data_IF_010023481708
#
_entry.id   IF_010023481708
#
_cell.length_a   1.000
_cell.length_b   1.000
_cell.length_c   1.000
_cell.angle_alpha   90.00
_cell.angle_beta   90.00
_cell.angle_gamma   90.00
#
_symmetry.space_group_name_H-M   'P 1'
#
loop_
_entity.id
_entity.type
_entity.pdbx_description
1 polymer ?
#
# COMPACT_ATOMS: atom_id res chain seq x y z
N UNK A 1 14.55 15.56 -1.43
CA UNK A 1 13.04 14.70 -1.19
C UNK A 1 13.36 13.76 -1.83
N UNK A 2 13.47 12.79 -0.89
CA UNK A 2 13.20 11.21 -1.06
C UNK A 2 11.82 11.02 -1.59
N UNK A 3 12.17 10.63 -3.23
CA UNK A 3 11.00 9.88 -3.63
C UNK A 3 10.20 8.78 -3.51
N UNK A 4 9.52 8.53 -2.58
CA UNK A 4 9.16 7.20 -2.04
C UNK A 4 8.29 6.82 -3.24
N UNK A 5 9.07 5.71 -3.33
CA UNK A 5 8.39 5.13 -4.71
C UNK A 5 7.14 4.02 -4.86
N UNK A 6 6.20 4.58 -3.99
CA UNK A 6 4.89 3.29 -3.88
C UNK A 6 4.75 2.44 -5.03
N UNK A 7 4.36 1.39 -4.91
CA UNK A 7 3.93 0.72 -6.29
C UNK A 7 2.14 1.14 -6.52
N UNK A 8 1.92 1.09 -8.09
CA UNK A 8 0.52 1.49 -7.84
C UNK A 8 -0.46 0.04 -7.88
N UNK A 9 -1.82 0.34 -6.74
CA UNK A 9 -2.59 -0.59 -6.71
C UNK A 9 -2.68 -2.15 -7.38
N UNK A 10 -2.84 -1.54 -8.90
CA UNK A 10 -3.10 -2.69 -9.86
C UNK A 10 -1.64 -3.03 -9.97
N UNK A 11 -0.23 -2.80 -10.12
CA UNK A 11 1.01 -3.88 -9.97
C UNK A 11 0.56 -4.84 -8.60
N UNK A 12 -0.22 -4.33 -7.60
CA UNK A 12 0.43 -5.35 -6.60
C UNK A 12 -1.35 -6.69 -7.08
N UNK A 13 -2.39 -5.91 -7.49
CA UNK A 13 -3.48 -7.26 -7.91
C UNK A 13 -3.28 -7.86 -9.50
N UNK A 14 -2.24 -7.15 -9.92
CA UNK A 14 -1.77 -8.20 -11.03
C UNK A 14 -2.17 -10.10 -10.85
N UNK A 15 -0.96 -10.23 -9.41
CA UNK A 15 -1.09 -11.04 -9.24
C UNK A 15 -2.20 -12.18 -8.95
N UNK A 16 -3.02 -11.94 -8.50
CA UNK A 16 -4.22 -12.44 -7.80
C UNK A 16 -4.97 -13.22 -8.93
N UNK A 17 -4.86 -12.83 -10.62
CA UNK A 17 -5.08 -14.05 -11.21
C UNK A 17 -4.34 -14.72 -11.92
N UNK A 18 -2.76 -14.90 -11.74
CA UNK A 18 -1.54 -15.27 -12.32
C UNK A 18 -1.63 -16.60 -11.21
N UNK A 19 -1.96 -16.22 -9.93
CA UNK A 19 -1.90 -17.26 -8.97
C UNK A 19 -3.12 -18.36 -8.94
N UNK A 20 -4.10 -17.69 -9.15
CA UNK A 20 -6.00 -18.76 -9.27
C UNK A 20 -5.42 -19.25 -10.44
N UNK A 21 -4.57 -19.14 -11.92
CA UNK A 21 -4.56 -19.93 -12.68
C UNK A 21 -3.48 -20.55 -12.88
N UNK A 22 -2.82 -20.62 -12.14
CA UNK A 22 -1.72 -21.71 -11.76
C UNK A 22 -1.96 -22.90 -10.27
N UNK A 23 -2.89 -22.30 -9.30
CA UNK A 23 -3.67 -22.57 -8.55
C UNK A 23 -4.20 -24.09 -9.51
N UNK A 24 -4.73 -23.76 -10.35
CA UNK A 24 -5.75 -24.64 -10.60
C UNK A 24 -5.49 -25.88 -11.79
N UNK A 25 -4.04 -25.30 -12.56
CA UNK A 25 -3.35 -26.61 -13.31
C UNK A 25 -2.54 -27.62 -12.49
N UNK A 26 -1.60 -26.96 -10.98
CA UNK A 26 -0.67 -27.52 -10.18
C UNK A 26 -1.95 -28.97 -9.66
N UNK A 27 -3.14 -28.15 -9.05
CA UNK A 27 -4.15 -29.35 -8.67
C UNK A 27 -4.70 -30.64 -9.19
N UNK A 28 -4.61 -30.44 -10.52
CA UNK A 28 -4.76 -31.22 -11.83
C UNK A 28 -3.38 -32.12 -12.58
N UNK A 29 -2.35 -31.49 -11.99
CA UNK A 29 -0.97 -32.19 -11.99
C UNK A 29 -1.00 -33.30 -12.04
N UNK A 30 -0.36 -34.33 -12.14
CA UNK A 30 0.09 -35.73 -12.15
C UNK A 30 1.44 -35.45 -11.55
N UNK A 31 1.87 -34.53 -11.76
CA UNK A 31 3.14 -34.07 -11.10
C UNK A 31 3.54 -33.78 -9.90
N UNK A 32 2.10 -33.28 -9.30
CA UNK A 32 2.21 -32.39 -8.27
C UNK A 32 1.30 -33.32 -7.28
N UNK A 33 1.33 -34.73 -7.28
CA UNK A 33 0.07 -35.69 -6.52
C UNK A 33 0.40 -35.35 -5.24
N UNK A 34 1.48 -35.37 -4.46
CA UNK A 34 1.38 -35.41 -3.19
C UNK A 34 1.11 -33.50 -2.58
N UNK A 35 1.78 -32.59 -3.04
CA UNK A 35 1.73 -31.13 -2.85
C UNK A 35 1.12 -30.53 -3.31
N UNK A 36 0.26 -31.04 -4.93
CA UNK A 36 -0.52 -30.00 -5.41
C UNK A 36 -1.54 -29.43 -4.93
N UNK A 37 -2.41 -30.34 -3.97
CA UNK A 37 -4.01 -29.45 -3.44
C UNK A 37 -3.41 -28.71 -2.68
N UNK A 38 -1.89 -28.58 -1.36
CA UNK A 38 -1.40 -27.75 -0.67
C UNK A 38 -0.78 -26.38 -1.31
N UNK A 39 -0.46 -26.93 -2.33
CA UNK A 39 0.09 -25.51 -3.18
C UNK A 39 -0.56 -24.77 -3.88
N UNK A 40 -1.88 -25.84 -3.95
CA UNK A 40 -2.79 -24.70 -5.09
C UNK A 40 -4.16 -23.51 -3.99
N UNK A 41 -3.87 -24.75 -2.81
CA UNK A 41 -4.82 -23.76 -2.09
C UNK A 41 -4.29 -22.64 -0.98
N UNK A 42 -2.69 -22.44 -1.17
CA UNK A 42 -2.01 -21.36 -0.82
C UNK A 42 -1.96 -20.22 -1.65
N UNK A 43 -1.65 -20.77 -3.18
CA UNK A 43 -1.60 -19.56 -4.32
C UNK A 43 -2.88 -19.24 -4.38
N UNK A 44 -4.08 -19.57 -3.88
CA UNK A 44 -5.19 -19.40 -3.92
C UNK A 44 -5.36 -18.31 -2.73
N UNK A 45 -5.32 -18.66 -1.76
CA UNK A 45 -5.03 -17.40 -0.24
C UNK A 45 -4.21 -16.52 -0.63
N UNK A 46 -2.54 -16.82 -1.35
CA UNK A 46 -1.91 -15.58 -1.46
C UNK A 46 -2.61 -14.53 -2.56
N UNK A 47 -3.66 -15.24 -3.44
CA UNK A 47 -3.71 -14.49 -4.54
C UNK A 47 -5.38 -13.27 -3.96
N UNK A 48 -5.43 -13.93 -2.95
CA UNK A 48 -6.68 -13.08 -1.86
C UNK A 48 -5.87 -12.11 -0.96
N UNK A 49 -4.84 -12.71 -0.21
CA UNK A 49 -3.96 -11.57 0.19
C UNK A 49 -3.81 -10.48 -0.27
N UNK A 50 -3.10 -10.67 -1.61
CA UNK A 50 -2.48 -9.55 -2.44
C UNK A 50 -3.52 -8.46 -3.11
N UNK A 51 -4.87 -9.43 -3.71
CA UNK A 51 -5.75 -8.05 -3.84
C UNK A 51 -6.68 -7.03 -2.59
N UNK A 52 -6.56 -8.08 -0.96
CA UNK A 52 -7.12 -6.88 -0.16
C UNK A 52 -5.66 -5.85 -0.07
N UNK A 53 -4.48 -6.22 -0.05
CA UNK A 53 -3.48 -5.48 0.00
C UNK A 53 -3.64 -4.17 -1.02
N UNK A 54 -3.87 -4.81 -2.05
CA UNK A 54 -4.29 -3.97 -3.64
C UNK A 54 -5.33 -2.64 -3.16
N UNK A 55 -6.26 -3.71 -2.97
CA UNK A 55 -7.64 -2.65 -2.36
C UNK A 55 -7.26 -1.60 -0.85
N UNK A 56 -6.73 -1.81 -0.21
CA UNK A 56 -6.79 -1.41 0.89
C UNK A 56 -5.43 0.27 0.62
N UNK A 57 -4.31 -0.46 -0.42
CA UNK A 57 -3.58 0.70 -0.98
C UNK A 57 -4.27 1.51 -1.83
N UNK A 58 -5.35 1.21 -2.58
CA UNK A 58 -5.97 1.97 -3.40
C UNK A 58 -6.98 3.09 -2.55
N UNK A 59 -7.33 2.44 -1.28
CA UNK A 59 -8.48 3.23 -0.33
C UNK A 59 -7.13 4.23 0.58
N UNK A 60 -6.32 4.00 0.37
CA UNK A 60 -5.21 5.00 1.27
C UNK A 60 -4.57 5.89 -0.22
N UNK A 61 -4.64 5.34 -1.44
CA UNK A 61 -4.41 6.55 -2.49
C UNK A 61 -5.48 7.69 -2.52
N UNK A 62 -6.54 7.32 -2.68
CA UNK A 62 -7.69 7.80 -2.60
C UNK A 62 -8.13 8.73 -1.44
N UNK A 63 -7.66 8.12 0.33
CA UNK A 63 -8.03 9.15 0.90
C UNK A 63 -7.05 10.15 1.06
N UNK A 64 -5.53 9.85 1.20
CA UNK A 64 -4.50 10.44 0.57
C UNK A 64 -4.88 11.82 -0.32
N UNK A 65 -5.42 11.57 -1.42
CA UNK A 65 -5.69 12.64 -2.11
C UNK A 65 -6.66 13.46 -1.77
N UNK A 66 -7.65 13.21 -0.56
CA UNK A 66 -8.68 13.65 -0.25
C UNK A 66 -8.13 14.99 0.77
N UNK A 67 -6.98 13.94 1.44
CA UNK A 67 -6.29 14.78 2.81
C UNK A 67 -5.33 16.00 2.26
N UNK A 68 -4.94 16.04 0.88
CA UNK A 68 -4.07 17.45 0.14
C UNK A 68 -5.48 18.32 0.45
N UNK A 69 -6.82 18.14 -0.39
CA UNK A 69 -7.71 18.66 -1.14
C UNK A 69 -8.06 19.50 0.47
N UNK A 70 -8.49 18.25 1.65
CA UNK A 70 -9.09 19.11 2.61
C UNK A 70 -8.12 19.96 3.42
N UNK A 71 -6.67 19.68 3.40
CA UNK A 71 -5.63 21.01 4.38
C UNK A 71 -5.75 21.81 3.20
N UNK A 72 -5.70 21.94 1.73
CA UNK A 72 -5.87 23.01 1.12
C UNK A 72 -6.58 24.10 1.24
N UNK A 73 -8.08 23.23 1.52
CA UNK A 73 -9.56 23.99 1.60
C UNK A 73 -9.20 24.57 3.02
N UNK A 74 -9.03 23.82 4.12
CA UNK A 74 -8.70 24.46 5.79
C UNK A 74 -7.78 25.37 6.21
N UNK A 75 -6.77 25.41 5.44
CA UNK A 75 -5.93 26.56 5.34
C UNK A 75 -6.36 28.02 4.85
N UNK A 76 -6.43 27.54 3.42
CA UNK A 76 -7.14 28.75 2.78
C UNK A 76 -7.82 29.67 3.46
N UNK A 77 -8.90 29.13 4.37
CA UNK A 77 -10.08 29.66 4.64
C UNK A 77 -9.27 30.27 6.43
N UNK A 78 -8.68 29.63 6.56
CA UNK A 78 -7.20 30.13 7.95
C UNK A 78 -6.72 31.51 7.24
N UNK A 79 -6.02 31.62 6.17
CA UNK A 79 -5.38 32.44 5.58
C UNK A 79 -6.17 33.41 5.77
N UNK A 80 -7.54 33.38 4.51
CA UNK A 80 -8.47 34.73 4.86
C UNK A 80 -8.83 35.34 5.77
N UNK A 81 -9.34 34.16 7.18
CA UNK A 81 -9.55 34.81 8.30
C UNK A 81 -8.35 35.74 9.02
N UNK A 82 -7.07 35.20 8.59
CA UNK A 82 -6.16 36.63 9.23
C UNK A 82 -6.14 37.62 8.27
N UNK A 83 -6.21 37.64 6.92
CA UNK A 83 -5.99 39.01 6.28
C UNK A 83 -7.05 39.71 6.56
N UNK A 84 -8.30 39.55 7.98
CA UNK A 84 -9.26 40.29 7.86
C UNK A 84 -9.06 40.65 9.68
N UNK A 85 -8.49 40.35 10.25
CA UNK A 85 -7.97 40.25 11.48
C UNK A 85 -6.71 40.91 12.15
N UNK A 86 -6.78 41.63 13.15
CA UNK A 86 -5.56 42.40 13.68
C UNK A 86 -4.87 41.20 14.70
N UNK A 87 -5.68 40.20 15.48
CA UNK A 87 -5.30 39.13 16.57
C UNK A 87 -6.08 38.07 15.75
N UNK A 88 -5.66 36.84 16.11
CA UNK A 88 -6.10 35.76 15.64
C UNK A 88 -7.83 35.37 16.61
N UNK A 89 -8.75 34.67 15.89
CA UNK A 89 -9.96 34.41 16.15
C UNK A 89 -9.79 32.81 17.25
N UNK A 90 -8.81 32.72 17.96
CA UNK A 90 -8.37 31.55 18.59
C UNK A 90 -9.54 30.40 18.61
N UNK A 91 -10.63 30.48 18.93
CA UNK A 91 -11.77 29.58 18.42
C UNK A 91 -11.51 29.17 17.47
N UNK A 92 -12.00 29.98 16.21
CA UNK A 92 -11.97 29.33 14.71
C UNK A 92 -10.75 28.56 14.78
N UNK A 93 -9.51 28.94 14.80
CA UNK A 93 -8.08 28.09 14.47
C UNK A 93 -8.36 26.96 15.44
N UNK A 94 -8.36 27.23 16.80
CA UNK A 94 -8.20 25.87 17.00
C UNK A 94 -9.30 25.02 16.94
N UNK A 95 -10.47 25.21 15.89
CA UNK A 95 -11.59 23.83 15.46
C UNK A 95 -10.84 23.68 14.44
N UNK A 96 -10.23 24.17 13.22
CA UNK A 96 -9.47 24.40 11.88
C UNK A 96 -8.49 23.43 12.03
N UNK A 97 -7.95 23.35 13.16
CA UNK A 97 -6.45 23.22 13.46
C UNK A 97 -6.95 21.30 14.61
N UNK A 98 -8.03 21.70 15.00
CA UNK A 98 -8.49 19.88 15.15
C UNK A 98 -9.28 19.05 14.41
N UNK A 99 -9.83 19.90 13.01
CA UNK A 99 -9.96 19.03 11.78
C UNK A 99 -9.33 18.97 10.80
N UNK A 100 -7.88 19.55 11.08
CA UNK A 100 -6.57 18.87 10.10
C UNK A 100 -6.13 17.58 10.96
N UNK A 101 -6.32 17.85 12.69
CA UNK A 101 -5.50 16.71 13.32
C UNK A 101 -6.66 15.08 13.29
N UNK A 102 -7.79 15.28 13.15
CA UNK A 102 -8.82 14.43 12.59
C UNK A 102 -8.45 13.53 11.09
N UNK A 103 -8.33 14.79 10.29
CA UNK A 103 -8.02 14.29 9.27
C UNK A 103 -6.67 13.28 9.00
N UNK A 104 -5.64 13.97 9.63
CA UNK A 104 -4.54 12.84 9.35
C UNK A 104 -4.88 11.85 10.13
N UNK A 105 -5.86 11.41 11.51
CA UNK A 105 -5.62 10.31 12.32
C UNK A 105 -6.36 9.51 11.58
N UNK A 106 -7.53 10.04 10.71
CA UNK A 106 -8.16 8.86 9.79
C UNK A 106 -7.45 8.51 9.16
N UNK A 107 -6.50 9.37 8.13
CA UNK A 107 -5.14 9.04 7.23
C UNK A 107 -4.42 7.77 7.88
N UNK A 108 -4.14 8.18 8.79
CA UNK A 108 -3.24 7.33 9.41
C UNK A 108 -3.74 6.28 10.03
N UNK A 109 -4.63 5.64 9.74
CA UNK A 109 -5.41 4.51 9.94
C UNK A 109 -5.54 3.98 8.63
N UNK A 110 -6.08 4.54 7.89
CA UNK A 110 -5.88 3.56 6.24
C UNK A 110 -3.70 3.31 5.97
N UNK A 111 -3.29 3.88 6.35
CA UNK A 111 -1.89 3.51 6.46
C UNK A 111 -1.57 2.79 6.88
N UNK A 112 -1.85 2.41 8.33
CA UNK A 112 -1.64 1.39 9.30
C UNK A 112 -2.71 0.30 8.52
N UNK A 113 -3.56 0.06 8.13
CA UNK A 113 -4.20 -0.99 7.66
C UNK A 113 -3.89 -1.44 6.52
N UNK A 114 -3.00 -0.73 5.50
CA UNK A 114 -2.30 -1.10 4.23
C UNK A 114 -1.07 -1.57 4.68
N UNK A 115 -0.52 -1.05 5.68
CA UNK A 115 0.78 -1.83 6.10
C UNK A 115 0.42 -3.50 6.89
N UNK A 116 -0.47 -3.58 7.57
CA UNK A 116 -1.17 -4.96 7.79
C UNK A 116 -1.57 -5.44 6.85
N UNK A 117 -2.20 -5.46 5.85
CA UNK A 117 -2.42 -5.85 4.67
C UNK A 117 -1.46 -6.37 3.73
N UNK A 118 -0.30 -5.65 3.67
CA UNK A 118 0.54 -6.32 2.73
C UNK A 118 1.10 -7.15 3.79
N UNK A 119 1.73 -6.79 5.35
CA UNK A 119 2.52 -8.01 6.25
C UNK A 119 2.10 -9.14 5.89
N UNK A 120 0.47 -9.23 6.06
CA UNK A 120 -0.67 -10.90 5.78
C UNK A 120 0.14 -11.55 4.34
N UNK A 121 -0.01 -10.54 3.45
CA UNK A 121 0.43 -11.27 2.46
C UNK A 121 1.69 -11.59 1.75
N UNK A 122 2.72 -10.92 2.66
CA UNK A 122 3.92 -11.18 2.36
C UNK A 122 4.20 -12.62 3.42
N UNK A 123 3.89 -12.86 4.56
CA UNK A 123 3.77 -13.94 5.36
C UNK A 123 3.29 -15.09 4.62
N UNK A 124 1.34 -15.11 4.09
CA UNK A 124 1.32 -15.81 2.90
C UNK A 124 2.46 -16.45 2.29
N UNK A 125 2.74 -15.63 1.66
CA UNK A 125 3.87 -15.65 0.32
C UNK A 125 4.77 -16.33 0.53
N UNK A 126 5.58 -16.40 1.93
CA UNK A 126 6.50 -16.98 2.51
C UNK A 126 5.68 -18.59 2.69
N UNK A 127 5.13 -18.29 3.22
CA UNK A 127 4.56 -20.42 3.80
C UNK A 127 4.00 -20.98 2.55
N UNK A 128 3.72 -20.62 0.92
CA UNK A 128 3.37 -20.16 -0.35
C UNK A 128 4.93 -21.30 -1.11
N UNK A 129 5.88 -20.49 -0.80
CA UNK A 129 7.41 -20.06 -1.32
C UNK A 129 7.87 -21.48 -1.22
N UNK A 130 7.60 -22.12 0.53
CA UNK A 130 8.42 -23.34 0.74
C UNK A 130 7.47 -24.77 0.01
N UNK A 131 6.19 -25.09 0.05
CA UNK A 131 5.21 -25.86 -0.88
C UNK A 131 5.26 -25.90 -2.19
N UNK A 132 5.76 -24.49 -3.16
CA UNK A 132 6.42 -24.66 -4.37
C UNK A 132 7.42 -25.28 -4.68
N UNK A 133 8.64 -24.95 -3.56
CA UNK A 133 9.72 -25.58 -3.54
C UNK A 133 9.45 -26.96 -3.58
N UNK A 134 8.89 -27.82 -2.39
CA UNK A 134 8.80 -29.18 -2.28
C UNK A 134 8.00 -29.67 -3.06
N UNK A 135 7.21 -29.21 -4.37
CA UNK A 135 6.10 -29.37 -5.53
C UNK A 135 6.88 -29.59 -6.66
N UNK A 136 8.29 -28.66 -6.79
CA UNK A 136 8.88 -28.27 -7.74
C UNK A 136 9.40 -29.71 -8.30
N UNK A 137 10.82 -30.06 -6.43
CA UNK A 137 11.52 -31.24 -6.53
C UNK A 137 10.25 -32.30 -6.95
N UNK A 138 9.17 -32.60 -6.18
CA UNK A 138 8.23 -33.47 -6.27
C UNK A 138 7.91 -34.07 -7.78
N UNK A 139 7.62 -32.93 -9.12
CA UNK A 139 7.36 -33.38 -10.49
C UNK A 139 8.51 -33.33 -11.15
N UNK A 140 9.97 -33.04 -10.63
CA UNK A 140 11.34 -33.19 -11.01
C UNK A 140 11.50 -34.33 -11.13
N UNK A 141 11.37 -35.25 -9.92
CA UNK A 141 11.47 -36.70 -9.80
C UNK A 141 10.71 -37.51 -10.94
N UNK A 142 8.92 -36.95 -10.50
CA UNK A 142 8.35 -37.79 -11.51
C UNK A 142 8.91 -37.54 -12.98
N UNK A 143 9.26 -36.43 -13.14
CA UNK A 143 10.12 -36.53 -15.21
C UNK A 143 11.06 -37.61 -15.10
N UNK A 144 11.99 -37.38 -13.78
CA UNK A 144 13.14 -38.42 -14.01
C UNK A 144 12.89 -39.67 -14.14
N UNK A 145 11.49 -40.00 -12.96
CA UNK A 145 11.22 -41.32 -13.09
C UNK A 145 10.94 -42.17 -14.48
N UNK A 146 9.78 -41.15 -14.86
CA UNK A 146 9.45 -41.59 -16.61
C UNK A 146 10.60 -41.67 -17.71
N UNK A 147 10.12 -43.11 -17.83
CA UNK A 147 11.29 -43.32 -18.92
C UNK A 147 10.79 -43.49 -20.20
N UNK A 148 9.46 -42.97 -20.83
CA UNK A 148 9.11 -42.99 -22.10
C UNK A 148 8.40 -41.51 -22.37
N UNK A 149 9.01 -41.11 -23.61
CA UNK A 149 7.84 -40.19 -23.88
C UNK A 149 6.27 -40.27 -24.22
N UNK A 150 5.65 -40.20 -23.18
CA UNK A 150 4.54 -39.87 -23.09
C UNK A 150 3.60 -38.65 -23.05
N UNK A 151 2.71 -38.37 -23.27
CA UNK A 151 1.33 -37.01 -22.88
C UNK A 151 1.63 -36.46 -21.96
N UNK A 152 1.18 -37.61 -20.93
CA UNK A 152 1.58 -37.35 -19.31
C UNK A 152 3.11 -36.52 -19.25
N UNK A 153 4.09 -37.09 -19.58
CA UNK A 153 5.18 -36.50 -19.48
C UNK A 153 5.53 -35.08 -20.08
N UNK A 154 4.97 -35.26 -21.27
CA UNK A 154 5.53 -33.75 -22.22
C UNK A 154 4.16 -32.70 -21.24
N UNK A 155 3.24 -32.83 -20.45
CA UNK A 155 2.21 -32.47 -19.71
C UNK A 155 3.26 -31.70 -18.38
N UNK A 156 3.28 -32.96 -17.89
CA UNK A 156 4.63 -32.58 -16.57
C UNK A 156 5.52 -31.67 -17.04
N UNK A 157 6.49 -31.82 -17.62
CA UNK A 157 7.37 -30.71 -18.12
C UNK A 157 6.82 -29.19 -17.99
N UNK A 158 5.38 -29.28 -18.70
CA UNK A 158 4.68 -27.87 -18.83
C UNK A 158 4.46 -27.62 -17.85
N UNK A 159 3.99 -27.96 -16.84
CA UNK A 159 2.74 -27.56 -15.25
C UNK A 159 4.35 -27.42 -14.67
N UNK A 160 5.39 -28.22 -15.01
CA UNK A 160 7.09 -27.63 -13.78
C UNK A 160 7.13 -26.52 -14.68
N UNK A 161 7.54 -25.84 -15.62
CA UNK A 161 7.79 -24.52 -16.71
C UNK A 161 6.79 -23.35 -15.91
N UNK A 162 5.52 -23.68 -15.68
CA UNK A 162 4.54 -22.58 -15.23
C UNK A 162 4.83 -22.60 -13.47
N UNK A 163 4.96 -23.42 -12.76
CA UNK A 163 5.60 -23.27 -11.42
C UNK A 163 6.37 -22.45 -11.20
N UNK A 164 7.77 -22.90 -11.99
CA UNK A 164 8.92 -21.91 -11.83
C UNK A 164 8.37 -20.32 -12.12
N UNK A 165 7.81 -20.29 -13.36
CA UNK A 165 7.32 -18.73 -13.97
C UNK A 165 6.49 -18.13 -12.19
N UNK A 166 5.78 -19.02 -11.69
CA UNK A 166 5.37 -18.47 -10.84
C UNK A 166 5.96 -18.48 -9.67
N UNK A 167 7.16 -18.93 -9.56
CA UNK A 167 7.81 -18.89 -8.05
C UNK A 167 8.88 -17.45 -8.12
N UNK A 168 8.48 -16.95 -9.82
CA UNK A 168 9.27 -15.66 -10.59
C UNK A 168 8.51 -14.77 -9.88
N UNK A 169 6.79 -14.52 -10.15
CA UNK A 169 5.70 -14.10 -9.98
C UNK A 169 5.41 -13.74 -8.31
N UNK A 170 6.05 -14.40 -7.56
CA UNK A 170 5.78 -14.72 -6.06
C UNK A 170 7.05 -13.81 -5.95
N UNK A 171 8.16 -13.89 -6.34
CA UNK A 171 9.58 -12.98 -5.96
C UNK A 171 9.22 -11.03 -6.45
N UNK A 172 8.90 -11.20 -7.60
CA UNK A 172 8.18 -9.67 -8.24
C UNK A 172 7.35 -8.98 -7.33
N UNK A 173 6.06 -9.90 -6.97
CA UNK A 173 5.37 -9.28 -5.48
C UNK A 173 6.19 -8.74 -4.88
N UNK A 174 6.97 -9.60 -4.24
CA UNK A 174 8.00 -9.69 -2.69
C UNK A 174 8.36 -7.91 -2.78
N UNK A 175 9.11 -7.71 -3.69
CA UNK A 175 9.47 -6.45 -4.14
C UNK A 175 8.40 -5.40 -4.44
N UNK A 176 7.43 -5.56 -4.69
CA UNK A 176 6.49 -4.41 -4.71
C UNK A 176 5.86 -4.05 -3.32
N UNK A 177 5.84 -5.26 -2.54
CA UNK A 177 5.49 -5.37 -1.32
C UNK A 177 6.50 -5.23 -0.32
N UNK A 178 7.52 -4.82 -0.52
CA UNK A 178 8.81 -4.54 0.08
C UNK A 178 8.96 -2.86 0.30
N UNK A 179 8.36 -2.35 -0.77
CA UNK A 179 8.38 -1.05 -1.29
C UNK A 179 7.34 -0.14 -0.75
N UNK A 180 6.04 -0.85 -0.08
CA UNK A 180 5.24 -0.80 0.76
C UNK A 180 5.69 -0.22 2.54
N UNK A 181 7.06 -1.16 2.94
CA UNK A 181 7.48 -0.47 4.21
C UNK A 181 7.96 0.84 4.67
N UNK A 182 8.08 1.67 3.42
CA UNK A 182 8.17 2.86 3.74
C UNK A 182 7.35 3.33 4.37
N UNK A 183 5.82 3.14 4.22
CA UNK A 183 4.96 3.48 4.85
C UNK A 183 4.92 3.48 6.49
N UNK A 184 5.86 2.73 7.41
CA UNK A 184 6.13 2.46 8.73
C UNK A 184 6.86 4.08 8.95
N UNK A 185 7.46 4.65 8.71
CA UNK A 185 8.56 5.37 8.73
C UNK A 185 7.18 6.59 8.33
N UNK A 186 6.58 6.30 7.62
CA UNK A 186 5.38 7.61 7.27
C UNK A 186 4.24 7.61 8.10
N UNK A 187 3.74 6.52 9.13
CA UNK A 187 2.79 6.19 9.95
C UNK A 187 3.63 6.99 11.22
N UNK A 188 4.18 6.64 11.43
CA UNK A 188 5.13 7.06 13.13
C UNK A 188 4.88 8.82 12.64
N UNK A 189 5.41 9.69 11.55
CA UNK A 189 5.45 10.44 11.31
C UNK A 189 3.97 11.34 11.59
N UNK A 190 3.29 10.72 11.00
CA UNK A 190 1.17 11.32 10.94
C UNK A 190 0.93 11.13 12.58
N UNK A 191 1.32 10.23 13.19
CA UNK A 191 0.99 10.11 14.37
C UNK A 191 2.15 11.47 15.27
N UNK A 192 3.04 11.47 15.40
CA UNK A 192 3.66 12.91 15.60
C UNK A 192 2.48 13.95 15.36
N UNK A 193 2.71 14.23 13.98
CA UNK A 193 1.89 15.54 13.73
C UNK A 193 0.40 15.35 14.41
N UNK A 194 -0.02 14.48 14.07
CA UNK A 194 -1.08 14.37 14.94
C UNK A 194 -1.77 14.90 15.89
N UNK A 195 -0.77 14.12 16.82
CA UNK A 195 -0.62 15.06 18.42
C UNK A 195 0.35 15.82 19.14
N UNK A 196 0.83 16.68 18.24
CA UNK A 196 1.15 18.07 18.12
C UNK A 196 -0.01 18.94 17.44
N UNK A 197 -0.53 18.69 16.70
CA UNK A 197 -1.53 19.39 16.07
C UNK A 197 -2.68 19.54 17.14
N UNK A 198 -3.11 17.47 17.84
CA UNK A 198 -4.36 18.32 18.97
C UNK A 198 -3.57 18.55 20.25
N UNK A 199 -2.36 18.54 20.75
CA UNK A 199 -1.78 19.08 22.02
C UNK A 199 -1.88 20.86 21.71
N UNK A 200 -1.50 21.70 20.41
CA UNK A 200 -1.69 22.95 20.13
C UNK A 200 -3.56 23.63 20.46
N UNK A 201 -4.22 22.76 20.64
CA UNK A 201 -6.05 22.80 20.74
C UNK A 201 -6.13 22.54 21.97
N UNK A 202 -4.92 21.59 22.79
CA UNK A 202 -5.32 21.66 24.24
C UNK A 202 -4.25 22.38 25.34
N UNK A 203 -3.43 23.12 25.01
CA UNK A 203 -2.05 23.83 25.16
C UNK A 203 -2.66 25.27 25.94
N UNK A 204 -2.36 26.20 26.55
CA UNK A 204 -2.33 27.32 27.30
C UNK A 204 -2.83 28.16 25.93
N UNK A 205 -3.69 28.64 26.38
CA UNK A 205 -4.55 29.83 25.46
C UNK A 205 -3.48 31.10 24.65
N UNK A 206 -2.36 31.08 25.12
CA UNK A 206 -0.79 32.06 24.72
C UNK A 206 -0.17 31.46 23.38
N UNK A 207 -0.29 30.50 23.19
CA UNK A 207 0.70 29.85 22.16
C UNK A 207 -0.27 30.51 20.44
N UNK A 208 -1.77 29.78 20.75
CA UNK A 208 -2.50 30.53 19.44
C UNK A 208 -2.47 32.16 19.58
N UNK A 209 -2.95 32.86 20.53
CA UNK A 209 -1.88 33.86 20.61
C UNK A 209 -1.50 34.86 19.75
N UNK A 210 -0.37 34.07 19.65
CA UNK A 210 1.22 34.81 19.45
C UNK A 210 1.26 34.33 17.72
N UNK A 211 -0.03 33.84 17.31
CA UNK A 211 0.19 33.33 15.85
C UNK A 211 0.61 34.74 14.62
N UNK A 212 1.67 35.08 13.99
CA UNK A 212 2.07 36.02 13.68
C UNK A 212 2.20 35.90 12.17
N UNK A 213 1.75 37.43 11.21
CA UNK A 213 1.76 37.41 9.66
C UNK A 213 3.15 36.03 9.21
N UNK A 214 4.06 36.11 9.90
CA UNK A 214 5.33 35.75 9.64
C UNK A 214 5.15 34.26 9.51
N UNK A 215 4.59 33.43 10.69
CA UNK A 215 3.98 31.97 10.73
C UNK A 215 2.87 31.67 9.67
N UNK A 216 2.02 32.26 9.27
CA UNK A 216 1.12 32.41 7.98
C UNK A 216 1.92 32.58 6.98
N UNK A 217 3.01 33.38 6.78
CA UNK A 217 3.78 33.23 5.22
C UNK A 217 4.45 31.85 5.31
N UNK A 218 4.91 31.10 6.38
CA UNK A 218 5.67 29.83 5.88
C UNK A 218 4.63 28.98 6.14
N UNK A 219 3.38 28.57 6.78
CA UNK A 219 2.58 28.39 6.48
C UNK A 219 1.97 28.51 5.18
N UNK A 220 2.13 29.11 4.33
CA UNK A 220 1.57 29.53 2.62
C UNK A 220 2.43 28.81 2.10
N UNK A 221 3.79 29.18 2.43
CA UNK A 221 4.73 28.78 1.83
C UNK A 221 4.81 26.51 1.62
N UNK A 222 4.53 26.50 2.87
CA UNK A 222 4.43 25.13 2.77
C UNK A 222 3.20 24.09 2.33
N UNK A 223 1.87 25.09 1.71
CA UNK A 223 0.78 25.08 0.94
C UNK A 223 0.91 24.80 -0.07
N UNK A 224 2.11 26.05 -0.39
CA UNK A 224 2.15 26.05 -2.31
C UNK A 224 3.05 24.82 -2.46
N UNK A 225 4.06 23.97 -1.98
CA UNK A 225 4.75 23.02 -1.66
C UNK A 225 3.63 21.87 -1.75
N UNK A 226 2.87 21.96 -0.68
CA UNK A 226 1.80 20.60 -0.68
C UNK A 226 1.23 20.35 -1.82
N UNK A 227 0.93 21.54 -2.67
CA UNK A 227 -0.10 21.72 -3.52
C UNK A 227 0.93 21.27 -4.93
N UNK A 228 2.31 21.35 -5.06
CA UNK A 228 3.45 21.07 -5.99
C UNK A 228 3.98 19.79 -6.01
N UNK A 229 3.75 19.33 -4.66
CA UNK A 229 3.84 17.77 -4.34
C UNK A 229 2.48 16.76 -4.72
N UNK A 230 1.11 16.99 -3.89
CA UNK A 230 0.69 16.52 -4.84
C UNK A 230 0.01 15.96 -5.67
N UNK A 231 0.22 17.30 -6.96
CA UNK A 231 -0.02 16.69 -8.17
C UNK A 231 1.20 16.02 -8.76
N UNK A 232 2.61 15.38 -7.99
CA UNK A 232 2.96 14.51 -8.57
C UNK A 232 2.67 13.09 -8.38
N UNK A 233 1.97 12.96 -6.62
CA UNK A 233 0.93 12.16 -6.41
C UNK A 233 -0.13 11.30 -7.30
N UNK A 234 -0.85 12.52 -7.46
CA UNK A 234 -2.10 12.07 -8.17
C UNK A 234 -1.83 11.66 -9.58
N UNK A 235 -0.56 11.93 -10.79
CA UNK A 235 -0.59 11.89 -11.55
C UNK A 235 0.46 10.18 -11.39
N UNK A 236 0.15 9.82 -10.35
CA UNK A 236 1.44 8.33 -10.31
C UNK A 236 -0.31 7.38 -10.12
N UNK A 237 -1.29 7.71 -9.41
CA UNK A 237 -2.25 6.80 -9.86
C UNK A 237 -2.69 6.88 -10.66
N UNK A 238 -3.28 7.91 -11.86
CA UNK A 238 -3.93 8.38 -12.70
C UNK A 238 -3.00 7.93 -14.46
N UNK A 239 -1.61 7.71 -14.25
CA UNK A 239 -0.98 7.11 -15.06
C UNK A 239 -1.46 5.71 -15.80
N UNK A 240 -2.85 5.59 -15.72
CA UNK A 240 -2.84 4.09 -16.38
C UNK A 240 -4.81 4.02 -16.19
N UNK A 241 -5.23 5.56 -16.75
CA UNK A 241 -6.43 5.38 -17.53
C UNK A 241 -6.25 6.04 -18.83
N UNK A 242 -4.83 5.81 -19.41
CA UNK A 242 -4.76 6.37 -20.91
C UNK A 242 -4.78 4.90 -21.94
#
# INVERSE_FOLDING_TARGET
MNTIDLPASDAIMAHTVSCRRAANMIERSPAFKNNGKMIASNLRLFGEKVMIAGQDLRKMYRKGSFVFTAFDIEIDAMMKKLEKLEYGDIKYFSNRLNKLADIIKEFRIMVADTIKSVTDAENTRDGTEKYIIEGIREAENFIVDFKSNSVELTKSKVDLQITNDIMKHLHNAALHLDKVKILIDYEDKLYDLSTEMSQITTGGYDDILNLSKTDLKYLKNSVDILKKTHDKFIRKENLIEG
#
